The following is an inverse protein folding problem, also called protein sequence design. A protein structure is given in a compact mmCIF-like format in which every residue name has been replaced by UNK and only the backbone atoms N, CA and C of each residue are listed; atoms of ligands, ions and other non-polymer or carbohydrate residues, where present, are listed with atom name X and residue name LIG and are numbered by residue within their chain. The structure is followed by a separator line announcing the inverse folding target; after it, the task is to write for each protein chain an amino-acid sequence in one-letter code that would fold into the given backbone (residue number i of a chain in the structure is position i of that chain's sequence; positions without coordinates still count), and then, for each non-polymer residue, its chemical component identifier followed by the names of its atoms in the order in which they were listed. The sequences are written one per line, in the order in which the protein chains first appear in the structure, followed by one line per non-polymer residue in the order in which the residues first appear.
data_IF_226012204291
#
_entry.id   IF_226012204291
#
_cell.length_a   1.000
_cell.length_b   1.000
_cell.length_c   1.000
_cell.angle_alpha   90.00
_cell.angle_beta   90.00
_cell.angle_gamma   90.00
#
_symmetry.space_group_name_H-M   'P 1'
#
loop_
_entity.id
_entity.type
_entity.pdbx_description
1 polymer ?
#
# COMPACT_ATOMS: atom_id res chain seq x y z
N UNK A 1 42.99 36.84 41.65
CA UNK A 1 43.02 35.96 40.47
C UNK A 1 41.56 35.59 39.91
N UNK A 2 40.83 36.59 38.99
CA UNK A 2 39.67 36.39 38.40
C UNK A 2 39.85 34.90 37.47
N UNK A 3 39.06 33.97 37.79
CA UNK A 3 38.64 32.66 36.96
C UNK A 3 38.32 32.79 35.73
N UNK A 4 39.21 33.24 34.56
CA UNK A 4 38.54 33.48 33.41
C UNK A 4 37.77 32.28 33.12
N UNK A 5 36.91 32.15 32.77
CA UNK A 5 35.88 31.14 32.17
C UNK A 5 36.19 31.14 30.47
N UNK A 6 36.27 29.60 30.06
CA UNK A 6 36.74 29.44 28.45
C UNK A 6 35.96 29.13 28.02
N UNK A 7 35.79 30.11 26.90
CA UNK A 7 34.68 30.28 26.13
C UNK A 7 34.64 29.25 25.06
N UNK A 8 33.97 28.37 24.65
CA UNK A 8 33.36 27.62 23.70
C UNK A 8 33.76 27.83 22.33
N UNK A 9 34.85 27.11 21.69
CA UNK A 9 35.37 27.75 19.85
C UNK A 9 34.90 26.75 19.14
N UNK A 10 33.64 26.96 18.35
CA UNK A 10 33.15 26.09 17.26
C UNK A 10 33.92 26.99 16.01
N UNK A 11 33.73 25.82 15.33
CA UNK A 11 34.16 26.14 13.45
C UNK A 11 32.91 27.12 13.51
N UNK A 12 32.71 27.21 11.67
CA UNK A 12 31.47 27.78 10.94
C UNK A 12 30.61 26.96 10.91
N UNK A 13 30.53 26.17 10.88
CA UNK A 13 29.83 24.61 10.12
C UNK A 13 29.14 24.22 11.67
N UNK A 14 29.69 24.41 12.96
CA UNK A 14 29.40 23.69 14.20
C UNK A 14 28.34 24.91 14.85
N UNK A 15 28.78 26.08 14.74
CA UNK A 15 28.20 27.26 14.68
C UNK A 15 26.99 27.46 14.35
N UNK A 16 26.85 27.61 12.52
CA UNK A 16 25.34 27.13 12.43
C UNK A 16 24.89 26.38 12.25
N UNK A 17 25.03 25.13 13.32
CA UNK A 17 24.15 23.89 13.32
C UNK A 17 23.63 24.21 14.50
N UNK A 18 24.27 24.98 16.06
CA UNK A 18 24.02 25.20 16.99
C UNK A 18 22.99 26.38 16.74
N UNK A 19 23.39 27.27 16.29
CA UNK A 19 22.44 28.48 16.34
C UNK A 19 20.89 28.15 15.66
N UNK A 20 21.19 27.64 14.88
CA UNK A 20 19.65 27.25 14.18
C UNK A 20 19.09 26.07 14.93
N UNK A 21 19.40 25.50 15.62
CA UNK A 21 18.78 24.41 16.24
C UNK A 21 18.55 25.30 17.54
N UNK A 22 19.16 25.79 18.44
CA UNK A 22 18.76 26.95 19.51
C UNK A 22 17.72 27.49 18.83
N UNK A 23 17.35 27.66 17.93
CA UNK A 23 16.27 29.15 17.11
C UNK A 23 15.19 28.07 17.15
N UNK A 24 15.34 27.27 16.41
CA UNK A 24 13.96 25.72 16.91
C UNK A 24 13.55 25.27 17.80
N UNK A 25 14.61 25.08 18.28
CA UNK A 25 14.52 24.86 19.92
C UNK A 25 13.40 25.99 20.60
N UNK A 26 13.86 26.99 20.44
CA UNK A 26 13.11 28.45 21.26
C UNK A 26 11.97 28.64 20.36
N UNK A 27 12.06 28.21 19.17
CA UNK A 27 10.26 28.15 18.53
C UNK A 27 9.65 27.40 19.13
N UNK A 28 9.90 25.92 18.84
CA UNK A 28 8.82 24.68 20.01
C UNK A 28 8.85 24.92 21.09
N UNK A 29 9.53 25.56 21.64
CA UNK A 29 9.35 25.82 23.07
C UNK A 29 8.83 27.09 23.29
N UNK A 30 8.38 28.25 22.87
CA UNK A 30 7.43 29.01 22.76
C UNK A 30 5.99 29.17 21.88
N UNK A 31 6.35 28.11 21.25
CA UNK A 31 4.60 27.85 20.46
C UNK A 31 3.79 26.81 21.54
N UNK A 32 4.77 25.79 22.05
CA UNK A 32 4.29 24.91 23.47
C UNK A 32 3.50 25.83 24.65
N UNK A 33 4.37 26.99 25.10
CA UNK A 33 4.17 27.95 26.10
C UNK A 33 3.05 28.71 25.50
N UNK A 34 2.64 29.04 24.52
CA UNK A 34 1.52 29.75 23.98
C UNK A 34 0.39 28.63 23.71
N UNK A 35 0.16 27.59 22.98
CA UNK A 35 -0.59 27.21 23.19
C UNK A 35 -1.25 26.76 24.27
N UNK A 36 -0.18 26.51 25.81
CA UNK A 36 -0.25 26.10 26.95
C UNK A 36 -1.29 27.13 27.68
N UNK A 37 -0.69 28.16 27.33
CA UNK A 37 -1.24 29.19 27.94
C UNK A 37 -2.78 30.24 27.44
N UNK A 38 -3.21 29.56 26.14
CA UNK A 38 -4.14 29.64 25.84
C UNK A 38 -5.58 28.20 25.48
N UNK A 39 -4.95 27.19 26.52
CA UNK A 39 -5.75 26.27 26.56
C UNK A 39 -5.88 25.44 25.47
N UNK A 40 -5.13 26.14 24.35
CA UNK A 40 -5.31 25.16 23.25
C UNK A 40 -4.71 23.78 22.70
N UNK A 41 -3.35 23.59 23.91
CA UNK A 41 -2.63 22.29 23.45
C UNK A 41 -2.92 21.05 23.35
N UNK A 42 -3.22 20.16 22.27
CA UNK A 42 -3.73 19.16 21.94
C UNK A 42 -2.70 17.70 22.80
N UNK A 43 -3.01 16.80 23.02
CA UNK A 43 -2.53 15.55 23.66
C UNK A 43 -1.49 14.83 22.65
N UNK A 44 -1.70 15.11 21.11
CA UNK A 44 -0.99 14.60 19.94
C UNK A 44 -0.26 15.60 19.98
N UNK A 45 -0.21 16.90 20.11
CA UNK A 45 0.97 18.23 20.03
C UNK A 45 1.74 18.51 21.09
N UNK A 46 1.35 18.00 22.45
CA UNK A 46 2.37 18.13 23.20
C UNK A 46 3.22 16.99 23.13
N UNK A 47 2.94 15.65 22.59
CA UNK A 47 4.26 15.22 22.22
C UNK A 47 4.77 15.04 20.88
N UNK A 48 4.53 15.79 19.87
CA UNK A 48 5.50 16.49 18.73
C UNK A 48 6.48 17.49 19.13
N UNK A 49 5.37 18.69 20.21
CA UNK A 49 6.45 19.79 20.45
C UNK A 49 7.89 19.39 21.33
N UNK A 50 7.39 18.41 22.23
CA UNK A 50 8.77 17.63 23.09
C UNK A 50 9.36 17.03 22.41
N UNK A 51 9.15 15.83 21.44
CA UNK A 51 9.59 15.52 20.91
C UNK A 51 11.02 16.03 19.70
N UNK A 52 10.71 17.23 19.03
CA UNK A 52 10.75 18.20 18.43
C UNK A 52 12.44 18.83 19.02
N UNK A 53 11.79 19.44 20.17
CA UNK A 53 12.93 19.91 21.95
C UNK A 53 13.71 19.04 21.95
N UNK A 54 13.36 18.05 21.92
CA UNK A 54 14.58 16.90 22.50
C UNK A 54 15.82 16.44 21.34
N UNK A 55 15.32 16.51 20.25
CA UNK A 55 15.80 16.49 18.45
C UNK A 55 16.61 17.93 18.38
N UNK A 56 16.08 18.58 19.05
CA UNK A 56 17.35 20.07 18.73
C UNK A 56 18.32 20.09 19.84
N UNK A 57 17.77 19.70 21.03
CA UNK A 57 18.47 20.04 22.26
C UNK A 57 19.84 18.64 21.88
N UNK A 58 19.56 17.31 20.97
CA UNK A 58 20.43 16.58 20.89
C UNK A 58 21.59 17.30 19.64
N UNK A 59 20.60 17.96 18.53
CA UNK A 59 21.85 18.25 17.34
C UNK A 59 22.48 19.81 18.02
N UNK A 60 22.04 20.54 18.48
CA UNK A 60 22.85 21.52 19.57
C UNK A 60 24.11 21.06 20.64
N UNK A 61 23.86 19.63 21.44
CA UNK A 61 24.67 19.07 21.87
C UNK A 61 25.80 18.34 21.18
N UNK A 62 25.36 17.97 20.18
CA UNK A 62 26.91 17.66 19.24
C UNK A 62 27.11 18.28 18.78
N UNK A 63 26.86 19.66 18.47
CA UNK A 63 27.51 20.47 17.80
C UNK A 63 28.55 21.31 18.74
N UNK A 64 28.02 21.46 19.93
CA UNK A 64 28.90 22.23 20.70
C UNK A 64 29.76 21.03 21.28
N UNK A 65 29.69 19.85 20.84
CA UNK A 65 30.66 18.85 21.54
C UNK A 65 30.23 18.61 23.16
N UNK A 66 29.16 18.26 23.85
CA UNK A 66 28.39 18.20 24.86
C UNK A 66 28.14 16.87 24.63
N UNK A 67 28.56 16.24 25.87
CA UNK A 67 28.00 14.55 25.68
C UNK A 67 26.92 14.95 26.75
N UNK A 68 25.98 15.04 26.11
CA UNK A 68 24.49 14.86 26.60
C UNK A 68 23.87 13.28 26.79
N UNK A 69 23.45 12.75 28.18
CA UNK A 69 22.89 11.48 28.80
C UNK A 69 21.81 11.21 27.34
N UNK A 70 20.98 12.21 26.99
CA UNK A 70 19.90 12.42 26.18
C UNK A 70 20.39 11.81 24.67
N UNK A 71 21.61 12.18 24.21
CA UNK A 71 22.04 11.75 22.85
C UNK A 71 22.86 10.00 22.89
N UNK A 72 23.07 9.54 24.06
CA UNK A 72 23.47 8.09 24.34
C UNK A 72 22.23 7.87 24.48
N UNK A 73 21.19 7.86 25.37
CA UNK A 73 20.04 7.09 25.17
C UNK A 73 19.33 6.96 23.96
N UNK A 74 19.50 8.07 23.31
CA UNK A 74 18.19 8.07 21.88
C UNK A 74 19.49 6.92 21.00
N UNK A 75 21.03 7.14 20.84
CA UNK A 75 21.63 5.80 19.85
C UNK A 75 21.67 4.78 20.05
N UNK A 76 21.47 4.19 21.42
CA UNK A 76 21.17 3.09 22.19
C UNK A 76 20.05 2.75 21.83
N UNK A 77 18.50 3.23 22.19
CA UNK A 77 16.92 2.89 21.68
C UNK A 77 17.70 2.68 20.29
N UNK A 78 18.16 3.79 18.89
CA UNK A 78 18.08 3.37 17.52
C UNK A 78 19.02 2.12 17.55
N UNK A 79 20.15 1.82 18.26
CA UNK A 79 20.86 0.53 17.73
C UNK A 79 19.87 -0.61 18.38
N UNK A 80 19.42 -0.35 19.74
CA UNK A 80 18.41 -1.74 19.77
C UNK A 80 17.56 -1.90 18.75
N UNK A 81 16.55 -0.95 18.22
CA UNK A 81 15.74 -0.96 16.95
C UNK A 81 16.01 -1.99 15.96
N UNK A 82 17.74 -1.82 15.51
CA UNK A 82 18.30 -1.76 14.72
C UNK A 82 18.18 -3.40 14.71
N UNK A 83 18.83 -4.26 15.79
CA UNK A 83 19.49 -5.53 16.28
C UNK A 83 18.54 -6.11 16.21
N UNK A 84 16.83 -5.40 16.98
CA UNK A 84 15.78 -6.41 16.34
C UNK A 84 15.51 -6.65 15.26
N UNK A 85 15.38 -5.51 14.17
CA UNK A 85 14.86 -5.55 12.86
C UNK A 85 15.98 -6.68 12.41
N UNK A 86 17.39 -6.74 12.21
CA UNK A 86 18.09 -7.80 12.08
C UNK A 86 17.99 -8.94 12.55
N UNK A 87 17.28 -9.11 14.07
CA UNK A 87 17.22 -10.63 14.18
C UNK A 87 15.71 -10.96 13.61
N UNK A 88 14.87 -10.26 13.69
CA UNK A 88 13.55 -10.62 13.12
C UNK A 88 14.41 -11.30 11.51
N UNK A 89 14.48 -10.26 10.27
CA UNK A 89 15.21 -10.62 9.63
C UNK A 89 15.88 -11.99 9.36
N UNK A 90 16.98 -12.82 10.05
CA UNK A 90 17.45 -13.47 9.94
C UNK A 90 16.35 -14.91 10.77
N UNK A 91 15.53 -14.72 11.39
CA UNK A 91 14.23 -15.88 12.11
C UNK A 91 13.22 -15.96 10.76
N UNK A 92 12.96 -15.20 9.90
CA UNK A 92 12.25 -15.34 8.97
C UNK A 92 13.63 -15.87 7.51
N UNK A 93 14.39 -16.12 7.62
CA UNK A 93 15.23 -16.48 6.81
C UNK A 93 15.13 -18.06 7.53
N UNK A 94 16.09 -18.27 8.63
CA UNK A 94 15.81 -19.99 8.94
C UNK A 94 14.51 -20.64 8.79
N UNK A 95 13.59 -20.28 9.09
CA UNK A 95 12.15 -20.10 9.04
C UNK A 95 11.98 -20.51 7.03
N UNK A 96 12.14 -20.28 6.17
CA UNK A 96 12.13 -19.81 5.10
C UNK A 96 13.07 -21.39 5.05
N UNK A 97 14.38 -21.41 5.47
CA UNK A 97 15.44 -22.73 5.06
C UNK A 97 14.40 -23.76 5.40
N UNK A 98 14.74 -23.91 7.10
CA UNK A 98 13.64 -24.82 7.39
C UNK A 98 12.45 -25.83 6.64
N UNK A 99 11.84 -25.09 5.46
CA UNK A 99 10.73 -25.67 5.23
C UNK A 99 10.97 -27.04 3.99
N UNK A 100 10.26 -27.97 4.03
CA UNK A 100 10.28 -28.43 2.52
C UNK A 100 9.54 -27.91 1.65
N UNK A 101 10.24 -27.89 0.04
CA UNK A 101 9.59 -27.10 -0.66
C UNK A 101 8.56 -28.07 -1.34
N UNK A 102 8.59 -29.40 -0.88
CA UNK A 102 7.89 -30.31 -1.20
C UNK A 102 6.09 -29.88 -1.26
N UNK A 103 5.73 -30.09 -2.03
CA UNK A 103 3.71 -29.46 -1.89
C UNK A 103 3.89 -27.83 -2.34
N UNK A 104 4.95 -26.96 -2.34
CA UNK A 104 5.16 -25.58 -2.68
C UNK A 104 3.75 -25.03 -4.22
N UNK A 105 4.12 -25.61 -4.93
CA UNK A 105 4.12 -25.79 -6.35
C UNK A 105 2.37 -26.42 -6.62
N UNK A 106 2.22 -27.35 -6.04
CA UNK A 106 0.57 -27.65 -5.54
C UNK A 106 -0.01 -26.27 -4.69
N UNK A 107 0.38 -25.57 -4.29
CA UNK A 107 -0.43 -25.19 -2.96
C UNK A 107 -0.97 -23.82 -3.66
N UNK A 108 0.59 -23.64 -4.93
CA UNK A 108 0.58 -22.10 -5.09
C UNK A 108 -0.14 -22.21 -6.31
N UNK A 109 -0.22 -23.34 -7.18
CA UNK A 109 -1.41 -23.38 -8.17
C UNK A 109 -2.44 -23.49 -7.38
N UNK A 110 -2.96 -24.09 -6.42
CA UNK A 110 -4.22 -23.59 -5.88
C UNK A 110 -4.86 -22.63 -5.72
N UNK A 111 -3.74 -22.07 -4.45
CA UNK A 111 -4.40 -20.58 -4.37
C UNK A 111 -4.80 -19.89 -5.77
N UNK A 112 -4.23 -19.64 -7.09
CA UNK A 112 -4.18 -19.03 -8.27
C UNK A 112 -5.40 -19.40 -9.08
N UNK A 113 -5.74 -20.90 -8.61
CA UNK A 113 -6.93 -21.51 -9.24
C UNK A 113 -8.08 -20.98 -8.51
N UNK A 114 -8.46 -20.82 -7.46
CA UNK A 114 -9.33 -20.10 -6.67
C UNK A 114 -9.55 -18.95 -6.85
N UNK A 115 -8.91 -17.92 -7.11
CA UNK A 115 -9.04 -16.65 -7.96
C UNK A 115 -9.41 -16.93 -9.16
N UNK A 116 -8.87 -17.50 -9.86
CA UNK A 116 -9.62 -17.61 -11.41
C UNK A 116 -10.96 -18.39 -11.34
N UNK A 117 -10.89 -19.00 -10.63
CA UNK A 117 -12.57 -19.99 -10.26
C UNK A 117 -13.35 -18.80 -10.16
N UNK A 118 -12.95 -17.78 -8.70
CA UNK A 118 -14.08 -16.88 -8.18
C UNK A 118 -14.20 -16.01 -9.58
N UNK A 119 -13.49 -15.21 -10.25
CA UNK A 119 -13.21 -14.61 -11.13
C UNK A 119 -14.31 -14.67 -12.43
N UNK A 120 -14.29 -16.23 -12.91
CA UNK A 120 -15.50 -16.41 -13.99
C UNK A 120 -16.39 -17.50 -13.12
N UNK A 121 -16.70 -16.88 -11.89
CA UNK A 121 -18.36 -17.53 -11.35
C UNK A 121 -19.22 -16.27 -11.36
N UNK A 122 -18.21 -15.07 -11.33
CA UNK A 122 -18.26 -13.71 -11.39
C UNK A 122 -18.86 -13.32 -12.87
N UNK A 123 -18.52 -14.01 -13.79
CA UNK A 123 -19.13 -13.70 -15.45
C UNK A 123 -17.70 -12.71 -15.71
N UNK A 124 -16.35 -12.30 -15.57
CA UNK A 124 -15.56 -11.68 -16.12
C UNK A 124 -14.47 -12.22 -17.17
N UNK A 125 -15.06 -13.73 -16.68
CA UNK A 125 -14.50 -15.16 -17.58
C UNK A 125 -12.79 -15.45 -17.55
N UNK A 126 -11.88 -14.68 -17.44
CA UNK A 126 -10.39 -14.80 -17.02
C UNK A 126 -9.92 -13.88 -16.42
N UNK A 127 -8.71 -14.52 -16.22
CA UNK A 127 -7.10 -13.36 -15.11
C UNK A 127 -6.42 -13.38 -16.54
N UNK A 128 -6.11 -12.00 -16.93
CA UNK A 128 -5.62 -11.59 -18.12
C UNK A 128 -3.62 -12.57 -17.20
N UNK A 129 -3.39 -12.20 -16.32
CA UNK A 129 -1.86 -12.19 -15.96
C UNK A 129 -1.99 -12.49 -14.50
N UNK A 130 -1.12 -14.02 -13.81
CA UNK A 130 -1.16 -13.70 -12.65
C UNK A 130 0.70 -14.30 -11.97
N UNK A 131 0.91 -13.40 -11.14
CA UNK A 131 2.70 -14.03 -10.44
C UNK A 131 2.49 -13.56 -9.25
N UNK A 132 4.13 -14.44 -8.38
CA UNK A 132 3.93 -14.14 -6.98
C UNK A 132 5.12 -13.48 -7.21
N UNK A 133 4.65 -12.07 -6.46
CA UNK A 133 6.05 -11.13 -6.49
C UNK A 133 7.35 -11.70 -5.22
N UNK A 134 8.29 -11.07 -5.66
CA UNK A 134 9.27 -11.19 -4.96
C UNK A 134 9.32 -11.11 -3.01
N UNK A 135 8.22 -10.20 -2.72
CA UNK A 135 7.76 -10.32 -1.31
C UNK A 135 6.55 -11.05 -0.97
N UNK A 136 6.42 -11.87 -1.64
CA UNK A 136 5.46 -12.96 -1.03
C UNK A 136 3.83 -13.18 -1.39
N UNK A 137 3.53 -11.99 -2.27
CA UNK A 137 2.17 -11.46 -2.16
C UNK A 137 1.58 -11.94 -3.70
N UNK A 138 0.65 -11.81 -4.23
CA UNK A 138 -0.09 -11.91 -6.10
C UNK A 138 -0.32 -10.90 -6.97
N UNK A 139 0.66 -10.27 -7.70
CA UNK A 139 0.06 -9.65 -8.94
C UNK A 139 -0.79 -10.14 -9.41
N UNK A 140 -1.89 -9.29 -9.66
CA UNK A 140 -2.67 -10.11 -10.26
C UNK A 140 -3.37 -9.07 -11.53
N UNK A 141 -3.89 -9.12 -13.17
CA UNK A 141 -4.53 -8.63 -13.75
C UNK A 141 -5.83 -9.15 -14.31
N UNK A 142 -6.85 -8.55 -13.91
CA UNK A 142 -8.24 -9.50 -14.03
C UNK A 142 -8.56 -8.45 -15.35
N UNK A 143 -9.26 -9.45 -16.40
CA UNK A 143 -9.47 -9.18 -17.73
C UNK A 143 -11.19 -9.16 -17.46
N UNK A 144 -11.93 -8.18 -17.79
CA UNK A 144 -13.20 -8.40 -18.23
C UNK A 144 -13.42 -8.34 -19.64
N UNK A 145 -13.80 -9.75 -20.32
CA UNK A 145 -14.10 -10.18 -21.57
C UNK A 145 -15.45 -10.78 -21.34
N UNK A 146 -16.75 -10.64 -21.47
CA UNK A 146 -18.37 -10.83 -21.10
C UNK A 146 -19.28 -11.89 -21.77
N UNK A 147 -18.28 -11.54 -23.58
CA UNK A 147 -18.17 -11.87 -24.66
C UNK A 147 -17.56 -13.21 -24.81
N UNK A 148 -17.72 -14.51 -24.80
CA UNK A 148 -17.11 -15.98 -25.14
C UNK A 148 -17.02 -16.08 -26.41
N UNK A 149 -16.19 -15.60 -27.85
CA UNK A 149 -15.80 -15.70 -29.01
C UNK A 149 -15.75 -17.52 -28.85
N UNK A 150 -15.29 -18.41 -27.92
CA UNK A 150 -14.56 -19.61 -27.84
C UNK A 150 -16.12 -20.71 -27.76
N UNK A 151 -16.90 -20.49 -27.62
CA UNK A 151 -18.16 -21.12 -28.03
C UNK A 151 -19.35 -21.86 -28.56
N UNK A 152 -18.72 -20.86 -29.84
CA UNK A 152 -19.51 -21.11 -31.02
C UNK A 152 -19.34 -22.91 -31.74
N UNK A 153 -18.06 -23.58 -31.03
CA UNK A 153 -17.62 -24.96 -31.23
C UNK A 153 -18.40 -25.79 -29.73
N UNK A 154 -19.07 -24.80 -28.76
CA UNK A 154 -19.67 -25.66 -27.76
C UNK A 154 -20.02 -26.93 -28.06
N UNK A 155 -20.57 -28.15 -27.78
CA UNK A 155 -21.69 -28.96 -27.39
C UNK A 155 -23.19 -28.40 -26.71
N UNK A 156 -23.01 -27.72 -26.26
CA UNK A 156 -24.32 -26.61 -25.73
C UNK A 156 -24.47 -25.10 -25.98
N UNK A 157 -24.43 -24.59 -27.15
CA UNK A 157 -24.05 -22.94 -27.46
C UNK A 157 -25.60 -22.50 -27.23
N UNK A 158 -26.18 -23.00 -26.93
CA UNK A 158 -27.96 -22.37 -26.62
C UNK A 158 -27.89 -22.16 -25.00
N UNK A 159 -27.88 -23.02 -23.94
CA UNK A 159 -27.85 -22.91 -22.31
C UNK A 159 -26.75 -22.27 -21.92
N UNK A 160 -25.32 -22.46 -22.70
CA UNK A 160 -24.11 -21.67 -22.48
C UNK A 160 -24.88 -19.92 -22.82
N UNK A 161 -25.43 -19.71 -23.45
CA UNK A 161 -26.07 -18.02 -24.17
C UNK A 161 -26.77 -17.64 -23.02
N UNK A 162 -27.51 -18.82 -22.70
CA UNK A 162 -28.72 -18.02 -21.52
C UNK A 162 -27.64 -17.96 -20.02
N UNK A 163 -26.91 -18.72 -19.58
CA UNK A 163 -25.91 -18.73 -18.55
C UNK A 163 -25.07 -16.78 -18.76
N UNK A 164 -24.62 -16.86 -20.08
CA UNK A 164 -23.90 -15.77 -19.73
C UNK A 164 -24.71 -14.20 -19.93
N UNK A 165 -25.89 -14.51 -20.58
CA UNK A 165 -27.01 -13.43 -20.22
C UNK A 165 -27.21 -13.15 -18.58
N UNK A 166 -27.88 -14.70 -18.01
CA UNK A 166 -28.21 -14.54 -16.84
C UNK A 166 -26.82 -13.72 -15.95
N UNK A 167 -25.42 -14.15 -16.11
CA UNK A 167 -24.31 -13.37 -15.42
C UNK A 167 -24.05 -11.72 -15.58
N UNK A 168 -24.28 -11.54 -17.08
CA UNK A 168 -24.42 -10.40 -17.18
C UNK A 168 -25.10 -9.41 -16.57
N UNK A 169 -27.15 -10.09 -16.50
CA UNK A 169 -27.90 -9.68 -15.71
C UNK A 169 -27.76 -9.66 -14.32
N UNK A 170 -27.10 -10.09 -13.38
CA UNK A 170 -27.21 -10.63 -11.75
C UNK A 170 -25.76 -9.29 -11.93
N UNK A 171 -24.50 -9.08 -12.63
CA UNK A 171 -23.73 -7.82 -12.71
C UNK A 171 -24.51 -6.58 -12.63
N UNK A 172 -25.69 -6.47 -13.64
CA UNK A 172 -26.39 -5.28 -13.83
C UNK A 172 -27.39 -5.08 -12.71
N UNK A 173 -27.30 -5.98 -12.01
CA UNK A 173 -28.13 -5.83 -10.98
C UNK A 173 -27.86 -5.72 -9.92
N UNK A 174 -26.28 -6.02 -9.34
CA UNK A 174 -25.60 -5.37 -9.11
C UNK A 174 -24.93 -3.86 -9.11
N UNK A 175 -25.43 -3.25 -10.37
CA UNK A 175 -25.16 -1.73 -10.46
C UNK A 175 -24.63 -1.49 -11.26
N UNK A 176 -24.10 -2.60 -11.90
CA UNK A 176 -22.85 -2.56 -12.87
C UNK A 176 -23.63 -1.70 -14.33
N UNK A 177 -22.38 -1.00 -15.04
CA UNK A 177 -23.33 -0.29 -16.29
C UNK A 177 -22.57 -0.90 -17.66
N UNK A 178 -23.13 -1.40 -18.84
CA UNK A 178 -22.53 -2.01 -19.95
C UNK A 178 -22.72 -1.39 -20.94
N UNK A 179 -21.99 -1.01 -21.91
CA UNK A 179 -22.18 -0.90 -23.45
C UNK A 179 -22.31 -2.26 -23.93
N UNK A 180 -23.29 -1.90 -25.28
CA UNK A 180 -23.27 -2.76 -26.13
C UNK A 180 -22.93 -2.40 -27.38
N UNK A 181 -21.77 -3.41 -27.76
CA UNK A 181 -21.04 -3.63 -29.04
C UNK A 181 -20.87 -4.57 -30.07
N UNK A 182 -20.98 -4.91 -30.97
CA UNK A 182 -20.90 -5.71 -31.98
C UNK A 182 -21.45 -6.83 -31.48
N UNK A 183 -22.89 -6.45 -30.25
CA UNK A 183 -23.21 -8.13 -29.68
C UNK A 183 -22.47 -8.50 -28.87
N UNK A 184 -21.47 -7.65 -28.36
CA UNK A 184 -20.74 -8.19 -27.05
C UNK A 184 -21.33 -6.92 -26.14
N UNK A 185 -21.51 -7.56 -25.23
CA UNK A 185 -21.68 -5.94 -23.84
C UNK A 185 -20.07 -6.36 -23.02
N UNK A 186 -19.77 -4.36 -23.33
CA UNK A 186 -18.40 -4.09 -22.49
C UNK A 186 -18.86 -3.58 -21.22
N UNK A 187 -17.86 -3.59 -20.54
CA UNK A 187 -18.07 -2.90 -18.82
C UNK A 187 -17.34 -1.27 -19.21
N UNK A 188 -19.01 -0.52 -19.02
CA UNK A 188 -18.51 0.89 -18.97
C UNK A 188 -17.27 1.82 -18.57
N UNK A 189 -16.77 2.38 -18.64
CA UNK A 189 -15.74 3.46 -18.23
C UNK A 189 -16.74 4.36 -17.87
N UNK A 190 -16.73 4.34 -16.48
CA UNK A 190 -17.41 5.32 -15.87
C UNK A 190 -16.86 5.21 -14.10
N UNK A 191 -17.95 6.43 -13.55
CA UNK A 191 -16.90 6.43 -12.26
C UNK A 191 -17.63 5.26 -10.82
N UNK A 192 -18.97 5.06 -11.67
CA UNK A 192 -20.01 3.55 -10.88
C UNK A 192 -19.37 2.73 -11.12
N UNK A 193 -19.11 2.08 -12.51
CA UNK A 193 -17.83 0.90 -12.05
C UNK A 193 -16.91 0.73 -11.87
N UNK A 194 -16.02 1.76 -11.72
CA UNK A 194 -14.60 1.78 -11.10
C UNK A 194 -15.05 1.74 -9.30
N UNK A 195 -15.92 1.99 -8.97
CA UNK A 195 -15.98 1.74 -7.77
C UNK A 195 -16.75 0.67 -7.15
N UNK A 196 -17.84 -0.02 -7.94
CA UNK A 196 -18.20 -1.20 -7.72
C UNK A 196 -17.13 -2.38 -7.83
N UNK A 197 -16.45 -2.27 -8.92
CA UNK A 197 -15.19 -3.07 -8.97
C UNK A 197 -13.64 -2.83 -7.83
N UNK A 198 -13.75 -1.38 -7.43
CA UNK A 198 -13.08 -1.65 -6.08
C UNK A 198 -13.40 -1.96 -4.90
N UNK A 199 -14.83 -1.44 -4.86
CA UNK A 199 -15.26 -2.23 -3.76
C UNK A 199 -15.61 -4.07 -3.84
N UNK A 200 -15.81 -4.41 -4.72
CA UNK A 200 -16.00 -6.03 -5.19
C UNK A 200 -14.62 -6.43 -5.08
N UNK A 201 -13.51 -6.00 -5.19
CA UNK A 201 -11.99 -6.94 -4.89
C UNK A 201 -11.72 -6.64 -3.18
N UNK A 202 -12.04 -4.86 -2.45
CA UNK A 202 -12.00 -5.15 -1.43
C UNK A 202 -12.99 -5.82 -0.54
N UNK A 203 -14.15 -6.13 -0.67
CA UNK A 203 -14.82 -7.13 -0.22
C UNK A 203 -14.40 -8.39 0.03
N UNK A 204 -13.72 -8.94 -1.40
CA UNK A 204 -13.11 -10.45 -1.69
C UNK A 204 -11.88 -10.79 -0.75
N UNK A 205 -11.51 -9.30 -0.96
CA UNK A 205 -9.75 -9.02 -0.55
C UNK A 205 -9.09 -7.96 0.24
N UNK A 206 -9.49 -7.69 1.49
CA UNK A 206 -8.95 -6.85 2.32
C UNK A 206 -7.81 -6.04 2.01
N UNK A 207 -6.53 -7.31 1.64
CA UNK A 207 -5.50 -6.63 1.45
C UNK A 207 -4.76 -6.15 0.14
N UNK A 208 -6.09 -5.94 -0.86
CA UNK A 208 -5.88 -5.96 -2.07
C UNK A 208 -5.73 -4.42 -2.54
N UNK A 209 -4.68 -4.02 -3.11
CA UNK A 209 -4.16 -2.82 -3.66
C UNK A 209 -4.37 -2.83 -5.23
N UNK A 210 -5.07 -2.03 -5.79
CA UNK A 210 -5.57 -1.33 -7.04
C UNK A 210 -4.61 -0.45 -7.26
N UNK A 211 -3.64 -0.98 -8.34
CA UNK A 211 -2.76 -0.12 -8.89
C UNK A 211 -2.75 0.03 -10.35
N UNK A 212 -3.96 0.08 -11.18
CA UNK A 212 -4.37 0.52 -12.79
C UNK A 212 -5.66 0.00 -12.63
N UNK A 213 -6.39 0.68 -13.48
CA UNK A 213 -6.95 0.38 -14.57
C UNK A 213 -7.02 0.84 -16.19
N UNK A 214 -7.17 -0.25 -17.18
CA UNK A 214 -6.15 0.24 -18.62
C UNK A 214 -7.82 -0.09 -19.00
N UNK A 215 -8.44 1.42 -19.85
CA UNK A 215 -9.99 1.20 -20.42
C UNK A 215 -9.44 0.84 -22.47
N UNK A 216 -10.07 0.63 -23.34
CA UNK A 216 -9.66 0.93 -24.30
C UNK A 216 -11.10 1.57 -25.17
N UNK A 217 -10.48 2.44 -26.12
CA UNK A 217 -11.74 2.71 -26.82
C UNK A 217 -11.37 2.24 -28.50
N UNK A 218 -12.09 1.47 -29.36
CA UNK A 218 -12.11 0.94 -30.22
C UNK A 218 -11.89 2.53 -31.32
N UNK A 219 -11.15 1.80 -32.31
CA UNK A 219 -10.60 3.21 -33.66
C UNK A 219 -12.07 3.68 -34.34
N UNK A 220 -13.14 3.44 -33.84
CA UNK A 220 -14.31 3.59 -34.62
C UNK A 220 -15.58 4.33 -33.60
N UNK A 221 -15.19 4.47 -32.15
CA UNK A 221 -15.80 4.60 -30.94
C UNK A 221 -15.95 6.07 -30.51
N UNK A 222 -17.01 5.78 -29.59
CA UNK A 222 -16.99 7.80 -29.33
C UNK A 222 -16.74 7.29 -27.23
N UNK A 223 -16.93 5.95 -27.05
CA UNK A 223 -17.38 5.38 -25.58
C UNK A 223 -16.17 4.47 -25.29
N UNK A 224 -15.50 4.81 -23.83
CA UNK A 224 -14.47 3.75 -23.55
C UNK A 224 -14.98 2.56 -22.92
N UNK A 225 -14.28 1.21 -22.82
CA UNK A 225 -14.60 0.39 -21.79
C UNK A 225 -13.38 0.15 -20.72
N UNK A 226 -13.67 -0.57 -19.58
CA UNK A 226 -12.80 -1.28 -18.81
C UNK A 226 -12.26 -2.45 -19.43
N UNK A 227 -11.07 -2.51 -19.96
CA UNK A 227 -10.19 -3.51 -20.55
C UNK A 227 -9.46 -4.66 -19.14
N UNK A 228 -8.92 -3.99 -18.56
CA UNK A 228 -8.31 -4.26 -16.91
C UNK A 228 -8.40 -3.79 -15.70
N UNK A 229 -8.16 -4.13 -14.70
CA UNK A 229 -7.73 -4.19 -13.55
C UNK A 229 -6.72 -4.46 -13.15
N UNK A 230 -5.48 -3.93 -12.94
CA UNK A 230 -4.18 -4.89 -12.15
C UNK A 230 -4.49 -3.94 -10.73
N UNK A 231 -3.95 -5.31 -9.94
CA UNK A 231 -3.93 -5.14 -8.29
C UNK A 231 -2.78 -5.97 -7.97
N UNK A 232 -2.43 -5.66 -6.32
CA UNK A 232 -1.36 -6.66 -5.75
C UNK A 232 -1.88 -7.07 -4.50
N UNK A 233 -2.06 -8.43 -4.18
CA UNK A 233 -2.79 -8.77 -3.04
C UNK A 233 -1.52 -8.99 -2.03
N UNK A 234 -1.51 -8.45 -0.95
CA UNK A 234 -0.33 -8.81 -0.10
C UNK A 234 -0.52 -10.03 0.87
N UNK A 235 -1.98 -10.40 1.23
CA UNK A 235 -1.69 -11.50 2.13
C UNK A 235 -2.55 -12.20 1.19
N UNK A 236 -1.74 -13.81 1.17
CA UNK A 236 -2.50 -15.08 0.21
C UNK A 236 -3.08 -15.92 1.24
N UNK A 237 -3.19 -15.56 2.27
CA UNK A 237 -4.46 -16.06 3.35
C UNK A 237 -5.94 -16.16 3.00
N UNK A 238 -5.88 -14.69 2.61
CA UNK A 238 -7.46 -13.96 2.03
C UNK A 238 -8.07 -14.77 0.34
N UNK A 239 -7.56 -15.63 -0.02
CA UNK A 239 -7.54 -16.67 -1.20
C UNK A 239 -8.56 -17.97 -0.88
#
# INVERSE_FOLDING_TARGET
MENQEKLVVLNADQKAVALKGLKDLFFATQQMHEWLSKDNLTEEMKGILISLSESHISDVAKATNYESNLAKERAERHADIRNANMRIRELEQQMAEMKPIDGLKEQLAGLTRKVDEWWDELGFNYISEMSFSKWGGLDIKFGFQLGRLSRSLSSTPVSDKEEDADKIQQLRNKGFIFTEEDREAHLADNDTNKQLLVQLLEERFPSIQITGMETWSGRRNREAHIRYVTAYLGELHEI
#
